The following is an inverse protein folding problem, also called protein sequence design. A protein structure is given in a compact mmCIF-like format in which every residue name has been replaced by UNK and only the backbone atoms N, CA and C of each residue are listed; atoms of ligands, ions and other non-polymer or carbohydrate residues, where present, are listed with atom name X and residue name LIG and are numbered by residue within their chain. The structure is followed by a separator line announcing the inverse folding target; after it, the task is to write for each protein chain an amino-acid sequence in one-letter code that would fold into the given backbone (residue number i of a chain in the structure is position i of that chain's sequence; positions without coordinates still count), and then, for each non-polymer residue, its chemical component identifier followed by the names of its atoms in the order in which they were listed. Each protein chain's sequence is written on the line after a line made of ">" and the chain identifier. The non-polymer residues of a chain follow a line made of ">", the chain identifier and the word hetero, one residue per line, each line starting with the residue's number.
data_IF_724953556703
#
_entry.id   IF_724953556703
#
_cell.length_a   1.000
_cell.length_b   1.000
_cell.length_c   1.000
_cell.angle_alpha   90.00
_cell.angle_beta   90.00
_cell.angle_gamma   90.00
#
_symmetry.space_group_name_H-M   'P 1'
#
loop_
_entity.id
_entity.type
_entity.pdbx_description
1 polymer ?
#
# COMPACT_ATOMS: atom_id res chain seq x y z
N UNK A 1 -20.82 13.77 10.69
CA UNK A 1 -19.40 14.11 10.48
C UNK A 1 -19.41 14.16 9.15
N UNK A 2 -18.93 15.50 8.58
CA UNK A 2 -18.82 15.79 7.18
C UNK A 2 -18.07 15.16 6.53
N UNK A 3 -18.75 14.49 5.32
CA UNK A 3 -17.56 13.63 4.08
C UNK A 3 -16.12 14.26 4.04
N UNK A 4 -15.73 15.50 3.90
CA UNK A 4 -14.00 16.01 4.14
C UNK A 4 -13.75 15.52 5.92
N UNK A 5 -14.43 15.61 7.00
CA UNK A 5 -14.08 14.86 8.15
C UNK A 5 -14.22 12.95 8.06
N UNK A 6 -14.88 12.61 7.17
CA UNK A 6 -14.93 11.21 6.58
C UNK A 6 -13.71 10.62 6.11
N UNK A 7 -13.11 11.36 4.95
CA UNK A 7 -12.08 10.81 4.35
C UNK A 7 -10.63 11.00 4.82
N UNK A 8 -10.69 12.88 5.89
CA UNK A 8 -9.78 12.84 6.76
C UNK A 8 -9.67 11.50 7.66
N UNK A 9 -10.34 10.85 8.56
CA UNK A 9 -10.17 10.21 8.67
C UNK A 9 -9.94 9.06 8.55
N UNK A 10 -10.62 8.75 7.58
CA UNK A 10 -10.34 7.19 6.74
C UNK A 10 -8.57 7.33 6.23
N UNK A 11 -7.87 8.17 5.50
CA UNK A 11 -6.49 8.81 5.71
C UNK A 11 -5.87 8.76 6.87
N UNK A 12 -6.17 9.12 8.13
CA UNK A 12 -5.69 8.94 9.50
C UNK A 12 -5.26 7.89 9.68
N UNK A 13 -6.30 6.40 9.46
CA UNK A 13 -6.76 5.35 9.72
C UNK A 13 -5.47 4.39 8.98
N UNK A 14 -5.39 4.79 7.76
CA UNK A 14 -4.58 4.23 7.00
C UNK A 14 -2.99 4.61 7.02
N UNK A 15 -2.88 5.28 7.63
CA UNK A 15 -1.35 6.09 7.64
C UNK A 15 -0.81 5.70 9.68
N UNK A 16 -2.13 5.83 10.27
CA UNK A 16 -1.66 5.04 11.65
C UNK A 16 -1.53 3.60 11.55
N UNK A 17 -2.26 3.07 10.73
CA UNK A 17 -2.05 1.08 10.32
C UNK A 17 -0.54 1.15 9.57
N UNK A 18 -0.48 2.04 9.16
CA UNK A 18 1.21 1.74 8.04
C UNK A 18 2.26 2.38 9.29
N UNK A 19 2.11 3.38 10.35
CA UNK A 19 2.86 4.11 10.85
C UNK A 19 3.06 2.60 12.18
N UNK A 20 2.33 1.79 12.55
CA UNK A 20 2.02 1.00 13.34
C UNK A 20 2.68 -0.20 13.38
N UNK A 21 1.95 -1.11 11.98
CA UNK A 21 3.12 -2.19 11.64
C UNK A 21 4.81 -1.83 11.07
N UNK A 22 4.89 -0.55 10.66
CA UNK A 22 6.20 0.10 10.48
C UNK A 22 6.81 -0.09 11.96
N UNK A 23 6.69 0.36 12.80
CA UNK A 23 6.96 0.83 14.37
C UNK A 23 7.54 -0.89 14.77
N UNK A 24 6.58 -1.33 14.65
CA UNK A 24 6.50 -2.82 15.27
C UNK A 24 6.72 -3.59 14.42
N UNK A 25 8.17 -3.66 13.53
CA UNK A 25 8.86 -4.33 12.55
C UNK A 25 10.14 -3.83 13.00
N UNK A 26 9.99 -2.49 12.57
CA UNK A 26 11.78 -1.93 12.64
C UNK A 26 12.26 -1.14 13.94
N UNK A 27 11.28 -0.70 15.14
CA UNK A 27 11.61 -0.21 15.90
C UNK A 27 12.82 -1.17 16.65
N UNK A 28 12.95 -2.55 16.81
CA UNK A 28 13.96 -2.98 17.63
C UNK A 28 15.43 -3.12 16.64
N UNK A 29 15.14 -2.52 15.70
CA UNK A 29 16.47 -2.23 14.98
C UNK A 29 17.00 -0.94 14.68
N UNK A 30 15.91 0.10 14.74
CA UNK A 30 15.62 1.19 14.08
C UNK A 30 16.03 2.15 15.52
N UNK A 31 14.99 1.89 16.52
CA UNK A 31 14.48 2.20 17.64
C UNK A 31 13.27 3.51 17.14
N UNK A 32 12.75 3.75 17.94
CA UNK A 32 11.20 4.57 18.18
C UNK A 32 12.09 6.21 18.18
N UNK A 33 10.83 6.79 17.03
CA UNK A 33 10.64 8.03 17.66
C UNK A 33 9.33 8.72 16.60
N UNK A 34 8.48 9.39 17.72
CA UNK A 34 7.58 10.03 17.42
C UNK A 34 7.24 10.46 16.06
N UNK A 35 8.27 11.60 15.56
CA UNK A 35 8.13 11.91 14.33
C UNK A 35 8.31 11.34 13.17
N UNK A 36 9.07 9.98 13.20
CA UNK A 36 9.34 9.28 12.19
C UNK A 36 7.49 8.16 12.51
N UNK A 37 7.13 8.38 13.75
CA UNK A 37 5.46 7.52 13.55
C UNK A 37 4.50 8.45 13.17
N UNK A 38 4.41 9.72 13.53
CA UNK A 38 3.37 10.68 12.93
C UNK A 38 3.73 11.23 11.50
N UNK A 39 4.43 10.89 10.67
CA UNK A 39 4.81 11.12 9.43
C UNK A 39 3.59 10.14 8.71
N UNK A 40 3.45 9.11 8.70
CA UNK A 40 2.81 8.42 7.84
C UNK A 40 1.45 8.56 8.26
N UNK A 41 0.99 9.24 9.57
CA UNK A 41 -0.23 9.20 9.82
C UNK A 41 -0.46 10.61 9.23
N UNK A 42 0.18 11.53 9.09
CA UNK A 42 -0.03 13.09 8.54
C UNK A 42 -0.01 12.95 7.18
N UNK A 43 0.71 11.71 6.40
CA UNK A 43 0.74 11.66 4.53
C UNK A 43 -0.42 10.95 4.63
N UNK A 44 -0.82 9.80 5.67
CA UNK A 44 -1.99 9.37 4.94
C UNK A 44 -3.23 9.87 5.02
N UNK A 45 -3.16 11.00 6.30
CA UNK A 45 -4.18 11.86 6.53
C UNK A 45 -4.68 12.96 4.98
N UNK A 46 -3.33 13.79 4.87
CA UNK A 46 -3.22 14.41 3.23
C UNK A 46 -3.60 13.97 2.01
N UNK A 47 -3.26 12.54 2.25
CA UNK A 47 -3.30 12.03 1.24
C UNK A 47 -4.93 11.49 0.57
N UNK A 48 -5.51 10.70 2.32
CA UNK A 48 -6.96 10.50 1.78
C UNK A 48 -7.86 11.79 1.59
N UNK A 49 -7.48 13.18 2.45
CA UNK A 49 -7.84 14.52 1.87
C UNK A 49 -7.90 14.70 0.53
N UNK A 50 -6.82 14.59 -0.37
CA UNK A 50 -6.62 15.29 -1.45
C UNK A 50 -6.96 14.00 -2.55
N UNK A 51 -7.21 12.81 -2.22
CA UNK A 51 -8.11 12.00 -2.87
C UNK A 51 -9.18 12.10 -3.22
N UNK A 52 -10.30 12.66 -1.77
CA UNK A 52 -11.46 12.85 -2.13
C UNK A 52 -11.67 14.13 -2.59
N UNK A 53 -11.51 14.90 -2.51
CA UNK A 53 -10.97 16.77 -3.07
C UNK A 53 -10.88 16.26 -4.65
N UNK A 54 -10.41 15.67 -5.11
CA UNK A 54 -9.88 15.55 -6.24
C UNK A 54 -11.30 14.95 -7.23
N UNK A 55 -11.93 13.61 -6.82
CA UNK A 55 -12.84 12.85 -7.06
C UNK A 55 -13.87 13.02 -6.72
N UNK A 56 -14.37 13.81 -5.50
CA UNK A 56 -15.63 14.52 -5.43
C UNK A 56 -16.34 15.36 -6.72
N UNK A 57 -17.60 14.76 -6.99
CA UNK A 57 -18.84 14.04 -6.13
C UNK A 57 -18.38 12.16 -6.71
N UNK A 58 -17.58 12.00 -7.38
CA UNK A 58 -17.32 10.24 -7.63
C UNK A 58 -17.44 9.39 -5.61
N UNK A 59 -16.74 9.62 -4.97
CA UNK A 59 -16.76 9.06 -4.22
C UNK A 59 -17.60 9.43 -3.12
N UNK A 60 -18.85 9.27 -1.91
CA UNK A 60 -19.57 9.46 -1.17
C UNK A 60 -19.03 8.89 -0.22
N UNK A 61 -18.72 9.79 1.00
CA UNK A 61 -18.55 9.32 1.85
C UNK A 61 -19.71 8.18 2.60
N UNK A 62 -21.02 8.91 2.56
CA UNK A 62 -22.11 8.54 3.16
C UNK A 62 -22.28 6.57 3.14
N UNK A 63 -21.41 6.00 1.90
CA UNK A 63 -21.67 5.05 1.49
C UNK A 63 -20.35 4.21 2.11
N UNK A 64 -20.55 2.82 2.56
CA UNK A 64 -19.62 1.66 2.90
C UNK A 64 -18.72 1.40 1.88
N UNK A 65 -18.72 1.46 0.70
CA UNK A 65 -18.45 0.74 -0.42
C UNK A 65 -17.25 1.97 -0.91
N UNK A 66 -17.70 3.42 -0.63
CA UNK A 66 -16.92 4.18 -1.30
C UNK A 66 -15.53 4.74 -0.19
N UNK A 67 -15.96 4.18 1.34
CA UNK A 67 -14.71 4.30 2.52
C UNK A 67 -14.07 3.02 2.29
N UNK A 68 -14.68 2.14 2.15
CA UNK A 68 -13.33 0.17 1.38
C UNK A 68 -12.60 1.14 0.74
N UNK A 69 -12.93 1.59 -0.71
CA UNK A 69 -12.11 2.24 -1.42
C UNK A 69 -11.31 3.25 -1.57
N UNK A 70 -11.80 4.47 -1.00
CA UNK A 70 -10.82 5.58 -0.24
C UNK A 70 -9.45 4.72 0.90
N UNK A 71 -10.05 3.81 1.66
CA UNK A 71 -9.21 3.12 2.63
C UNK A 71 -8.05 2.53 2.18
N UNK A 72 -8.37 1.67 0.97
CA UNK A 72 -7.36 1.19 0.10
C UNK A 72 -7.00 1.77 -0.85
N UNK A 73 -7.34 3.17 -1.75
CA UNK A 73 -6.46 4.11 -2.07
C UNK A 73 -5.38 4.96 -1.57
N UNK A 74 -6.24 5.48 -0.44
CA UNK A 74 -5.30 6.14 0.64
C UNK A 74 -3.91 5.38 0.79
N UNK A 75 -4.39 4.03 1.28
CA UNK A 75 -3.06 2.99 2.37
C UNK A 75 -2.11 2.97 0.40
N UNK A 76 -2.39 2.96 -0.60
CA UNK A 76 -1.21 2.68 -1.36
C UNK A 76 -0.76 4.08 -1.74
N UNK A 77 -1.27 5.17 -1.89
CA UNK A 77 -0.71 6.06 -2.05
C UNK A 77 0.26 6.46 -0.99
N UNK A 78 -0.43 6.82 0.36
CA UNK A 78 0.75 6.90 1.16
C UNK A 78 1.83 6.08 1.35
N UNK A 79 2.01 4.47 0.77
CA UNK A 79 2.67 3.47 0.74
C UNK A 79 4.21 4.43 -0.26
N UNK A 80 3.36 4.50 -1.67
CA UNK A 80 3.90 5.01 -2.66
C UNK A 80 4.85 6.02 -2.61
N UNK A 81 4.26 7.45 -2.20
CA UNK A 81 4.60 8.23 -1.51
C UNK A 81 6.28 8.84 -0.28
N UNK A 82 5.85 7.51 0.24
CA UNK A 82 7.01 7.25 1.73
C UNK A 82 7.75 6.29 0.97
N UNK A 83 7.80 5.40 0.44
CA UNK A 83 8.90 4.45 -0.58
C UNK A 83 9.80 5.56 -1.41
N UNK A 84 8.61 6.28 -2.09
CA UNK A 84 10.02 7.26 -3.40
C UNK A 84 10.42 7.97 -2.32
N UNK A 85 10.08 8.54 -1.36
CA UNK A 85 11.23 9.46 -0.70
C UNK A 85 12.38 8.76 -0.11
N UNK A 86 12.02 7.47 0.18
CA UNK A 86 13.18 6.65 1.61
C UNK A 86 13.93 6.01 0.43
N UNK A 87 13.24 5.84 -1.06
CA UNK A 87 14.48 4.65 -2.08
C UNK A 87 15.37 6.60 -2.79
N UNK A 88 14.59 7.24 -3.41
CA UNK A 88 15.44 8.20 -4.65
C UNK A 88 15.52 9.83 -3.24
N UNK A 89 15.06 10.15 -2.18
CA UNK A 89 15.20 11.81 -2.11
C UNK A 89 15.94 11.18 -0.51
N UNK A 90 15.97 10.38 0.81
CA UNK A 90 16.39 10.44 2.09
C UNK A 90 17.98 9.52 1.68
N UNK A 91 18.75 10.36 2.61
CA UNK A 91 20.13 10.01 2.36
C UNK A 91 20.16 9.56 4.13
N UNK A 92 20.77 8.55 4.40
CA UNK A 92 20.71 7.67 5.34
C UNK A 92 21.90 6.20 5.57
N UNK A 93 22.50 6.38 6.29
CA UNK A 93 23.83 5.02 6.65
C UNK A 93 22.44 3.60 6.14
N UNK A 94 23.16 2.89 5.00
CA UNK A 94 22.59 1.75 4.63
C UNK A 94 22.97 0.16 5.48
N UNK A 95 24.79 0.65 6.22
CA UNK A 95 25.16 -0.90 6.98
C UNK A 95 24.28 -1.45 8.20
N UNK A 96 23.31 -0.86 8.36
CA UNK A 96 22.36 -1.32 9.41
C UNK A 96 21.17 -1.94 8.46
N UNK A 97 21.74 -2.32 7.28
CA UNK A 97 20.07 -2.99 6.00
C UNK A 97 20.98 -4.48 5.51
N UNK A 98 20.42 -5.44 5.94
CA UNK A 98 20.87 -6.70 4.87
C UNK A 98 20.56 -6.33 3.27
N UNK A 99 18.89 -5.36 3.13
CA UNK A 99 18.46 -5.10 1.95
C UNK A 99 18.70 -3.64 2.00
N UNK A 100 19.35 -2.82 1.18
CA UNK A 100 19.15 -1.63 1.04
C UNK A 100 17.73 -0.90 1.21
N UNK A 101 17.94 0.39 1.71
CA UNK A 101 16.77 0.98 1.87
C UNK A 101 16.54 2.37 0.19
N UNK A 102 17.37 2.17 -0.02
CA UNK A 102 17.71 3.59 -0.79
C UNK A 102 17.86 2.54 -2.20
N UNK A 103 17.73 3.10 -3.24
CA UNK A 103 17.49 2.86 -4.93
C UNK A 103 19.21 2.13 -4.55
N UNK A 104 19.30 1.00 -5.42
CA UNK A 104 20.48 0.04 -5.79
C UNK A 104 19.91 -0.58 -6.60
N UNK A 105 21.18 -1.37 -7.02
CA UNK A 105 21.30 -2.02 -8.45
C UNK A 105 22.03 -3.61 -7.90
N UNK A 106 21.39 -4.38 -7.61
CA UNK A 106 21.60 -5.73 -7.61
C UNK A 106 23.18 -5.46 -5.80
N UNK A 107 21.99 -5.11 -5.10
CA UNK A 107 22.63 -4.47 -3.99
C UNK A 107 23.91 -3.49 -3.75
N UNK A 108 24.04 -2.77 -4.73
CA UNK A 108 24.36 -1.75 -4.59
C UNK A 108 24.31 -0.58 -5.05
N UNK A 109 24.24 0.49 -3.96
CA UNK A 109 23.37 1.53 -3.88
C UNK A 109 24.28 2.51 -4.31
N UNK A 110 23.22 3.33 -5.16
CA UNK A 110 24.00 4.34 -5.87
C UNK A 110 24.00 6.03 -5.11
N UNK A 111 25.28 6.36 -5.12
CA UNK A 111 25.33 7.09 -4.15
C UNK A 111 25.05 8.46 -4.40
N UNK A 112 25.46 8.60 -5.99
CA UNK A 112 25.02 9.98 -6.44
C UNK A 112 23.37 10.59 -6.45
N UNK A 113 23.22 11.93 -5.55
CA UNK A 113 22.11 12.16 -5.28
C UNK A 113 21.22 12.37 -6.26
N UNK A 114 22.05 13.00 -7.17
CA UNK A 114 21.16 13.51 -8.62
C UNK A 114 21.05 12.48 -9.32
N UNK A 115 21.61 11.09 -9.91
CA UNK A 115 21.43 10.12 -10.33
C UNK A 115 19.90 9.74 -10.02
N UNK A 116 19.65 9.18 -8.56
CA UNK A 116 18.96 8.67 -7.86
C UNK A 116 17.39 9.81 -8.38
N UNK A 117 17.88 10.67 -7.89
CA UNK A 117 16.66 11.79 -7.98
C UNK A 117 16.07 11.97 -9.36
N UNK A 118 16.77 12.16 -10.48
CA UNK A 118 16.73 11.32 -12.35
C UNK A 118 16.28 10.34 -12.25
N UNK A 119 15.99 9.02 -11.92
CA UNK A 119 15.75 8.19 -11.68
C UNK A 119 14.46 8.31 -11.08
N UNK A 120 14.20 8.72 -10.03
CA UNK A 120 12.90 8.51 -9.43
C UNK A 120 12.27 9.73 -10.32
N UNK A 121 12.70 10.69 -10.93
CA UNK A 121 11.50 11.49 -11.67
C UNK A 121 10.80 10.55 -13.17
N UNK A 122 11.72 9.74 -13.73
CA UNK A 122 11.51 8.77 -14.42
C UNK A 122 10.19 7.93 -14.05
N UNK A 123 10.65 7.65 -12.77
CA UNK A 123 9.54 6.43 -12.22
C UNK A 123 8.03 7.37 -11.98
N UNK A 124 7.70 8.49 -11.41
CA UNK A 124 6.77 9.54 -11.64
C UNK A 124 6.36 9.67 -12.91
N UNK A 125 7.33 9.98 -13.73
CA UNK A 125 6.57 10.41 -15.43
C UNK A 125 5.76 8.62 -15.96
N UNK A 126 6.60 7.58 -15.47
CA UNK A 126 6.40 6.52 -16.13
C UNK A 126 4.86 6.14 -15.06
N UNK A 127 5.04 6.42 -14.13
CA UNK A 127 3.39 5.95 -13.24
C UNK A 127 2.49 7.07 -13.44
N UNK A 128 2.61 8.06 -13.70
CA UNK A 128 1.70 9.18 -13.83
C UNK A 128 1.15 9.03 -15.66
N UNK A 129 1.85 8.04 -16.35
CA UNK A 129 1.98 7.90 -18.35
C UNK A 129 0.64 6.71 -17.84
N UNK A 130 1.15 5.39 -17.08
CA UNK A 130 0.38 4.35 -16.83
C UNK A 130 -1.07 4.73 -16.29
N UNK A 131 -1.08 5.79 -15.15
CA UNK A 131 -2.31 6.04 -15.17
C UNK A 131 -3.22 6.93 -15.60
N UNK A 132 -2.23 7.76 -16.52
CA UNK A 132 -3.01 8.79 -17.31
C UNK A 132 -3.96 7.75 -18.89
N UNK A 133 -2.80 6.48 -18.89
CA UNK A 133 -3.16 5.61 -20.06
C UNK A 133 -4.90 4.50 -19.62
N UNK A 134 -4.43 3.95 -17.84
CA UNK A 134 -5.94 3.98 -17.53
C UNK A 134 -7.08 4.64 -17.84
N UNK A 135 -6.94 6.07 -17.48
CA UNK A 135 -8.08 7.37 -17.28
C UNK A 135 -8.34 6.56 -18.31
N UNK A 136 -7.83 7.32 -19.62
CA UNK A 136 -8.15 7.62 -20.81
C UNK A 136 -8.62 5.88 -21.41
N UNK A 137 -8.55 4.92 -20.99
CA UNK A 137 -8.75 3.39 -21.41
C UNK A 137 -10.79 3.60 -20.42
N UNK A 138 -10.76 3.83 -19.48
CA UNK A 138 -11.94 4.41 -18.60
C UNK A 138 -13.01 5.53 -19.29
N UNK A 139 -12.13 6.36 -20.19
CA UNK A 139 -13.08 7.29 -20.44
C UNK A 139 -13.24 7.20 -22.26
N UNK A 140 -12.80 6.38 -22.79
CA UNK A 140 -12.69 5.86 -24.34
C UNK A 140 -13.41 4.98 -24.63
N UNK A 141 -14.73 5.20 -25.57
CA UNK A 141 -16.02 4.53 -26.11
C UNK A 141 -15.52 2.67 -26.46
N UNK A 142 -13.96 2.26 -25.79
CA UNK A 142 -13.39 1.02 -25.84
C UNK A 142 -14.30 0.23 -25.18
N UNK A 143 -14.94 -0.54 -25.42
CA UNK A 143 -15.97 -1.93 -24.22
C UNK A 143 -14.44 -2.70 -24.20
N UNK A 144 -14.03 -2.85 -22.89
CA UNK A 144 -13.69 -3.73 -21.89
C UNK A 144 -14.42 -4.69 -21.71
N UNK A 145 -14.14 -6.07 -21.82
CA UNK A 145 -14.95 -7.39 -20.51
C UNK A 145 -14.74 -6.76 -19.27
N UNK A 146 -15.46 -7.01 -17.89
CA UNK A 146 -15.26 -6.37 -17.18
C UNK A 146 -13.86 -7.70 -16.11
N UNK A 147 -14.14 -8.44 -16.50
CA UNK A 147 -12.84 -9.71 -16.02
C UNK A 147 -12.00 -9.26 -16.52
N UNK A 148 -11.11 -8.52 -17.70
CA UNK A 148 -10.00 -8.16 -18.47
C UNK A 148 -9.47 -6.84 -16.86
N UNK A 149 -10.75 -6.10 -17.23
CA UNK A 149 -10.30 -4.81 -16.05
C UNK A 149 -9.69 -5.29 -14.82
N UNK A 150 -10.92 -6.83 -14.54
CA UNK A 150 -10.46 -7.23 -13.27
C UNK A 150 -8.80 -7.73 -13.11
N UNK A 151 -8.45 -8.72 -14.04
CA UNK A 151 -7.31 -9.05 -14.25
C UNK A 151 -6.31 -8.72 -14.04
N UNK A 152 -6.64 -7.42 -15.15
CA UNK A 152 -5.20 -6.25 -15.28
C UNK A 152 -5.19 -5.33 -14.31
N UNK A 153 -6.08 -4.39 -13.68
CA UNK A 153 -5.75 -3.38 -12.94
C UNK A 153 -6.25 -3.75 -11.65
N UNK A 154 -7.09 -5.05 -11.38
CA UNK A 154 -6.70 -5.82 -10.11
C UNK A 154 -5.50 -6.58 -9.65
N UNK A 155 -4.93 -7.20 -10.55
CA UNK A 155 -3.00 -7.72 -10.21
C UNK A 155 -2.23 -6.69 -10.36
N UNK A 156 -2.32 -5.29 -11.30
CA UNK A 156 -1.43 -4.75 -11.24
C UNK A 156 -0.21 -4.64 -10.92
N UNK A 157 -0.53 -4.03 -9.27
CA UNK A 157 0.55 -3.64 -8.44
C UNK A 157 0.98 -4.80 -7.62
N UNK A 158 -0.21 -6.24 -7.63
CA UNK A 158 0.53 -7.26 -7.41
C UNK A 158 1.89 -7.72 -8.31
N UNK A 159 1.70 -7.74 -9.41
CA UNK A 159 3.04 -7.56 -10.19
C UNK A 159 4.38 -6.79 -10.06
N UNK A 160 3.74 -5.53 -9.69
CA UNK A 160 4.78 -4.56 -9.61
C UNK A 160 5.40 -4.89 -8.34
N UNK A 161 4.88 -5.42 -7.42
CA UNK A 161 6.01 -5.71 -6.07
C UNK A 161 6.43 -6.88 -6.78
N UNK A 162 5.89 -7.83 -7.23
CA UNK A 162 6.67 -9.65 -7.69
C UNK A 162 7.41 -8.81 -8.25
N UNK A 163 7.88 -7.93 -9.12
CA UNK A 163 8.74 -8.01 -10.21
C UNK A 163 9.91 -6.70 -9.39
N UNK A 164 9.50 -6.03 -8.82
CA UNK A 164 10.03 -5.00 -7.91
C UNK A 164 11.37 -5.91 -6.88
N UNK A 165 10.57 -6.90 -6.07
CA UNK A 165 10.74 -8.02 -4.92
C UNK A 165 11.81 -8.66 -6.13
N UNK A 166 11.43 -9.17 -7.04
CA UNK A 166 12.41 -10.43 -7.95
C UNK A 166 13.78 -9.20 -8.24
N UNK A 167 13.54 -7.98 -8.78
CA UNK A 167 14.64 -6.92 -9.05
C UNK A 167 15.74 -6.79 -8.05
N UNK A 168 14.79 -6.49 -7.03
CA UNK A 168 15.82 -5.79 -5.27
C UNK A 168 15.95 -7.05 -4.26
N UNK A 169 15.03 -7.64 -4.32
CA UNK A 169 15.35 -8.49 -2.84
C UNK A 169 16.04 -10.06 -3.56
N UNK A 170 15.52 -10.36 -4.57
CA UNK A 170 16.25 -11.84 -5.06
C UNK A 170 17.59 -12.45 -5.27
N UNK A 171 18.39 -10.91 -5.66
CA UNK A 171 19.82 -10.82 -6.22
C UNK A 171 20.67 -11.35 -4.65
N UNK A 172 20.00 -11.29 -3.45
CA UNK A 172 20.53 -11.22 -2.05
C UNK A 172 19.82 -12.05 -0.90
N UNK A 173 18.68 -12.69 -1.31
CA UNK A 173 18.20 -13.79 -0.51
C UNK A 173 17.56 -15.01 -1.59
N UNK A 174 18.03 -14.48 -3.05
CA UNK A 174 17.67 -16.04 -3.97
C UNK A 174 16.03 -15.72 -4.54
N UNK A 175 15.71 -15.95 -5.51
CA UNK A 175 14.63 -16.50 -6.22
C UNK A 175 13.05 -17.53 -5.57
N UNK A 176 12.39 -17.26 -5.35
CA UNK A 176 11.58 -18.17 -5.05
C UNK A 176 10.17 -18.16 -5.46
N UNK A 177 9.48 -19.11 -6.44
CA UNK A 177 8.90 -18.39 -7.68
C UNK A 177 7.37 -18.64 -6.86
N UNK A 178 6.83 -19.37 -6.09
CA UNK A 178 5.60 -19.49 -5.26
C UNK A 178 5.29 -18.19 -4.53
N UNK A 179 6.60 -17.65 -3.92
CA UNK A 179 6.59 -16.38 -3.02
C UNK A 179 6.31 -15.20 -4.44
N UNK A 180 7.01 -15.48 -5.49
CA UNK A 180 6.86 -14.33 -7.12
C UNK A 180 4.95 -14.07 -7.12
N UNK A 181 4.15 -15.45 -7.54
CA UNK A 181 2.69 -15.36 -7.79
C UNK A 181 1.87 -15.18 -6.77
N UNK A 182 2.31 -14.79 -5.67
CA UNK A 182 1.36 -14.65 -4.22
C UNK A 182 0.98 -13.11 -4.55
N UNK A 183 1.96 -12.15 -4.69
CA UNK A 183 1.57 -10.51 -5.03
C UNK A 183 0.09 -10.43 -5.97
N UNK A 184 0.63 -10.96 -7.58
CA UNK A 184 -0.28 -10.65 -8.24
C UNK A 184 -1.53 -11.82 -8.11
N UNK A 185 -1.65 -12.65 -7.05
CA UNK A 185 -2.90 -13.54 -6.77
C UNK A 185 -3.47 -13.16 -5.61
N UNK A 186 -3.10 -12.52 -4.88
CA UNK A 186 -3.56 -11.27 -3.66
C UNK A 186 -4.14 -10.23 -3.95
N UNK A 187 -3.52 -9.69 -4.90
CA UNK A 187 -4.11 -8.52 -5.16
C UNK A 187 -4.80 -8.33 -6.07
N UNK A 188 -5.06 -9.57 -7.32
CA UNK A 188 -6.14 -9.92 -7.75
C UNK A 188 -7.55 -10.02 -7.10
N UNK A 189 -7.13 -10.96 -5.87
CA UNK A 189 -8.66 -11.24 -5.26
C UNK A 189 -9.19 -9.94 -4.53
N UNK A 190 -8.12 -8.98 -3.91
CA UNK A 190 -8.68 -7.01 -3.67
C UNK A 190 -9.06 -6.95 -4.93
N UNK A 191 -8.80 -6.94 -5.99
CA UNK A 191 -9.47 -6.15 -7.06
C UNK A 191 -10.65 -6.26 -7.52
N UNK A 192 -10.72 -8.04 -7.12
CA UNK A 192 -12.81 -8.46 -7.53
C UNK A 192 -13.71 -7.73 -6.20
N UNK A 193 -12.91 -7.70 -4.98
CA UNK A 193 -13.59 -7.50 -3.70
C UNK A 193 -13.84 -5.75 -3.78
N UNK A 194 -12.61 -5.25 -4.29
CA UNK A 194 -12.74 -3.44 -4.33
C UNK A 194 -13.80 -3.05 -5.91
N UNK A 195 -13.68 -3.84 -6.95
CA UNK A 195 -14.46 -4.38 -8.35
C UNK A 195 -16.12 -4.02 -7.65
N UNK A 196 -16.36 -4.92 -6.69
CA UNK A 196 -18.08 -4.78 -5.81
C UNK A 196 -18.54 -2.99 -6.02
N UNK A 197 -17.48 -2.47 -5.09
CA UNK A 197 -17.67 -1.05 -5.00
C UNK A 197 -17.37 -0.12 -5.86
N UNK A 198 -17.07 -0.24 -7.04
CA UNK A 198 -16.42 1.19 -7.99
C UNK A 198 -16.04 0.38 -9.44
N UNK A 199 -17.02 1.16 -10.48
CA UNK A 199 -16.32 0.99 -11.98
C UNK A 199 -15.20 1.63 -12.75
N UNK A 200 -14.52 2.19 -11.43
CA UNK A 200 -13.31 3.24 -12.07
C UNK A 200 -11.76 1.99 -11.67
N UNK A 201 -11.19 2.06 -12.57
CA UNK A 201 -10.19 1.33 -12.75
C UNK A 201 -8.84 1.47 -12.09
N UNK A 202 -9.02 2.51 -11.93
CA UNK A 202 -7.58 3.53 -10.71
C UNK A 202 -7.85 3.01 -9.65
N UNK A 203 -9.07 2.95 -9.33
CA UNK A 203 -9.26 2.79 -7.90
C UNK A 203 -9.41 1.55 -7.69
N UNK A 204 -10.14 0.50 -8.28
CA UNK A 204 -9.68 -1.04 -8.51
C UNK A 204 -8.30 -1.06 -8.38
N UNK A 205 -7.50 -0.48 -9.31
CA UNK A 205 -6.15 -1.08 -9.17
C UNK A 205 -5.23 -0.17 -7.53
N UNK A 206 -5.66 1.17 -7.49
CA UNK A 206 -4.85 1.73 -5.85
C UNK A 206 -5.40 0.75 -4.91
N UNK A 207 -6.83 0.27 -4.95
CA UNK A 207 -7.32 -0.32 -3.87
C UNK A 207 -7.00 -1.77 -3.55
N UNK A 208 -6.52 -2.19 -4.91
CA UNK A 208 -6.21 -3.71 -4.89
C UNK A 208 -4.70 -3.47 -4.10
N UNK A 209 -4.09 -2.92 -4.35
CA UNK A 209 -2.64 -2.59 -4.12
C UNK A 209 -2.53 -2.34 -2.65
N UNK A 210 -3.45 -1.25 -2.34
CA UNK A 210 -3.48 -0.86 -0.25
C UNK A 210 -3.66 -2.31 0.35
N UNK A 211 -4.67 -2.66 -0.35
CA UNK A 211 -4.96 -4.21 0.98
C UNK A 211 -4.24 -5.35 0.26
N UNK A 212 -3.28 -5.27 -0.39
CA UNK A 212 -2.54 -5.93 -0.81
C UNK A 212 -1.65 -5.92 0.40
N UNK A 213 -1.50 -5.03 0.32
CA UNK A 213 -0.20 -4.22 0.98
C UNK A 213 -0.49 -4.18 3.00
N UNK A 214 -1.45 -3.75 2.84
CA UNK A 214 -1.99 -4.12 4.44
C UNK A 214 -2.14 -5.14 5.26
N UNK A 215 -2.47 -6.47 3.91
CA UNK A 215 -2.82 -7.63 4.39
C UNK A 215 -1.70 -8.38 4.72
N UNK A 216 -0.71 -8.17 3.57
CA UNK A 216 0.71 -9.18 3.57
C UNK A 216 1.62 -8.60 4.62
N UNK A 217 1.57 -7.23 4.95
CA UNK A 217 2.27 -7.00 6.27
C UNK A 217 1.44 -7.00 7.59
N UNK A 218 0.69 -7.24 7.62
CA UNK A 218 -0.39 -7.58 8.74
C UNK A 218 0.33 -9.12 9.49
N UNK A 219 0.25 -9.69 7.92
CA UNK A 219 0.53 -11.46 8.22
C UNK A 219 2.21 -11.39 8.55
N UNK A 220 2.60 -10.80 7.83
CA UNK A 220 4.31 -10.87 8.02
C UNK A 220 4.85 -10.18 9.38
N UNK A 221 3.98 -9.06 9.42
CA UNK A 221 4.66 -8.49 10.97
C UNK A 221 3.88 -9.15 12.46
N UNK A 222 2.93 -9.59 12.16
CA UNK A 222 2.09 -10.71 13.62
C UNK A 222 1.83 -12.01 13.50
N UNK A 223 1.71 -12.35 12.82
CA UNK A 223 1.84 -13.55 12.65
C UNK A 223 3.30 -14.72 12.37
N UNK A 224 5.02 -13.43 12.57
CA UNK A 224 5.50 -14.48 12.72
C UNK A 224 6.60 -13.54 13.14
N UNK A 225 6.21 -13.33 14.33
CA UNK A 225 7.56 -12.62 15.59
C UNK A 225 8.64 -13.31 16.13
N UNK A 226 8.74 -14.52 15.45
CA UNK A 226 9.91 -15.20 15.90
C UNK A 226 11.40 -14.78 15.10
N UNK A 227 11.12 -14.26 13.69
CA UNK A 227 11.85 -14.39 12.67
C UNK A 227 12.02 -12.91 12.07
N UNK A 228 12.81 -12.22 12.14
CA UNK A 228 13.51 -10.84 11.61
C UNK A 228 13.49 -11.32 9.98
N UNK A 229 12.72 -10.25 8.92
CA UNK A 229 12.81 -11.00 7.41
C UNK A 229 13.04 -9.48 6.88
N UNK A 230 13.12 -9.85 6.02
CA UNK A 230 13.28 -8.54 5.06
C UNK A 230 14.56 -7.84 5.33
N UNK A 231 14.79 -7.04 5.21
CA UNK A 231 16.07 -5.51 5.66
C UNK A 231 16.58 -5.60 6.58
N UNK A 232 15.99 -6.63 7.40
CA UNK A 232 16.51 -7.07 8.96
C UNK A 232 17.25 -8.52 8.92
N UNK A 233 17.20 -9.09 7.77
CA UNK A 233 17.81 -10.77 8.17
C UNK A 233 18.87 -10.94 8.59
N UNK A 234 18.85 -11.35 9.58
CA UNK A 234 20.45 -11.63 10.45
C UNK A 234 21.34 -9.94 10.73
N UNK A 235 20.77 -9.00 11.21
CA UNK A 235 21.00 -7.80 11.52
C UNK A 235 20.78 -7.69 12.74
N UNK A 236 21.83 -7.11 14.01
CA UNK A 236 22.07 -7.20 15.18
C UNK A 236 20.02 -6.39 15.59
N UNK A 237 19.76 -5.97 17.12
CA UNK A 237 18.85 -5.42 17.51
C UNK A 237 19.76 -4.52 18.36
N UNK A 238 19.32 -3.38 17.97
CA UNK A 238 19.88 -1.97 18.87
C UNK A 238 19.27 -1.45 20.08
N UNK A 239 18.01 -1.65 20.39
CA UNK A 239 16.88 -1.35 20.94
C UNK A 239 16.01 -2.60 21.84
N UNK A 240 16.51 -3.48 22.29
CA UNK A 240 15.90 -4.80 22.57
C UNK A 240 14.61 -4.86 23.69
N UNK A 241 14.30 -3.43 24.14
CA UNK A 241 13.61 -3.02 25.29
C UNK A 241 11.80 -2.75 24.14
N UNK A 242 12.53 -2.06 23.13
CA UNK A 242 11.11 -1.89 21.94
C UNK A 242 10.29 -3.27 21.73
N UNK A 243 10.87 -4.63 22.03
CA UNK A 243 10.08 -5.90 22.12
C UNK A 243 8.74 -6.28 23.03
N UNK A 244 8.87 -5.19 23.94
CA UNK A 244 7.89 -5.04 24.69
C UNK A 244 6.87 -4.05 24.36
N UNK A 245 7.68 -2.70 24.34
CA UNK A 245 6.94 -1.51 24.35
C UNK A 245 6.03 -1.45 23.04
N UNK A 246 6.65 -1.89 21.90
CA UNK A 246 5.39 -2.00 20.84
C UNK A 246 4.08 -2.61 20.43
N UNK A 247 4.07 -3.62 21.71
CA UNK A 247 2.69 -4.33 21.98
C UNK A 247 1.72 -3.27 22.31
N UNK A 248 1.78 -1.79 23.49
CA UNK A 248 1.36 -0.69 23.66
C UNK A 248 0.61 -0.27 22.39
N UNK A 249 1.00 -0.25 21.10
CA UNK A 249 0.50 0.16 20.08
C UNK A 249 -0.57 -0.96 19.30
N UNK A 250 -0.66 -2.32 19.49
CA UNK A 250 -1.09 -3.45 18.98
C UNK A 250 -2.89 -2.79 18.72
N UNK A 251 -3.26 -2.50 20.29
CA UNK A 251 -4.89 -2.01 20.63
C UNK A 251 -5.35 -1.11 19.40
N UNK A 252 -4.43 -0.43 18.97
CA UNK A 252 -4.88 0.69 17.90
C UNK A 252 -4.82 -0.02 16.33
N UNK A 253 -4.10 -0.59 16.23
CA UNK A 253 -3.64 -1.44 14.92
C UNK A 253 -5.06 -2.27 14.75
N UNK A 254 -5.61 -3.42 16.34
CA UNK A 254 -7.01 -4.19 15.84
C UNK A 254 -7.92 -3.35 15.45
N UNK A 255 -7.79 -2.20 16.22
CA UNK A 255 -9.14 -1.47 16.28
C UNK A 255 -9.40 -0.91 14.58
N UNK A 256 -8.39 -0.58 14.12
CA UNK A 256 -8.66 0.22 12.70
C UNK A 256 -8.79 -1.33 11.72
N UNK A 257 -8.25 -2.51 12.36
CA UNK A 257 -8.71 -3.86 11.48
C UNK A 257 -9.93 -3.82 11.55
N UNK A 258 -10.77 -4.06 12.49
CA UNK A 258 -11.92 -3.71 13.17
C UNK A 258 -12.68 -2.83 12.45
N UNK A 259 -12.55 -1.22 12.11
CA UNK A 259 -13.44 -0.73 11.14
C UNK A 259 -13.10 -1.07 10.00
N UNK A 260 -12.35 -1.22 9.64
CA UNK A 260 -12.23 -1.61 7.65
C UNK A 260 -12.68 -2.66 7.68
N UNK A 261 -13.17 -4.00 8.45
CA UNK A 261 -13.61 -5.00 8.51
C UNK A 261 -15.30 -4.94 8.24
N UNK A 262 -15.62 -3.78 9.44
CA UNK A 262 -17.09 -3.68 9.85
C UNK A 262 -17.43 -2.84 8.10
N UNK A 263 -16.67 -1.62 7.78
CA UNK A 263 -16.64 -0.85 6.79
C UNK A 263 -17.15 -2.08 5.34
N UNK A 264 -16.34 -2.88 5.48
CA UNK A 264 -15.98 -3.80 4.02
C UNK A 264 -17.52 -5.07 4.55
N UNK A 265 -18.02 -5.31 5.73
CA UNK A 265 -19.34 -6.16 5.82
C UNK A 265 -20.04 -5.34 5.40
N UNK A 266 -20.28 -3.80 5.99
CA UNK A 266 -21.55 -2.96 5.62
C UNK A 266 -21.58 -2.42 4.02
N UNK A 267 -20.38 -2.63 3.24
CA UNK A 267 -20.31 -2.06 2.03
C UNK A 267 -20.83 -3.22 1.07
N UNK A 268 -21.16 -4.21 1.73
CA UNK A 268 -21.47 -5.78 0.73
C UNK A 268 -23.26 -5.92 1.21
N UNK A 269 -23.86 -5.05 2.24
CA UNK A 269 -24.97 -4.69 2.77
C UNK A 269 -25.88 -3.95 2.20
N UNK A 270 -25.00 -2.80 1.62
CA UNK A 270 -26.32 -2.18 0.90
C UNK A 270 -25.97 -2.43 -0.61
N UNK A 271 -26.36 -1.46 -1.25
CA UNK A 271 -26.58 -1.86 -2.91
C UNK A 271 -25.23 -1.10 -3.38
N UNK A 272 -24.60 -1.99 -3.67
CA UNK A 272 -23.69 -1.81 -5.23
C UNK A 272 -23.66 -2.13 -6.12
N UNK A 273 -22.86 -1.99 -6.86
CA UNK A 273 -22.64 -1.96 -8.79
C UNK A 273 -21.76 -2.21 -9.46
N UNK A 274 -20.77 -2.29 -8.74
CA UNK A 274 -19.15 -2.26 -9.18
C UNK A 274 -18.60 -2.98 -10.45
N UNK A 275 -17.67 -2.84 -10.94
CA UNK A 275 -17.69 -3.90 -11.86
C UNK A 275 -17.36 -5.60 -12.03
N UNK A 276 -17.46 -5.95 -10.83
CA UNK A 276 -17.72 -7.23 -10.23
C UNK A 276 -18.76 -8.13 -9.90
N UNK A 277 -20.08 -7.00 -9.82
CA UNK A 277 -21.25 -7.38 -9.77
C UNK A 277 -21.72 -7.68 -11.31
N UNK A 278 -20.78 -7.29 -12.11
CA UNK A 278 -21.23 -7.70 -13.99
C UNK A 278 -20.56 -9.28 -14.30
N UNK A 279 -19.50 -9.45 -13.46
CA UNK A 279 -18.78 -11.06 -13.68
C UNK A 279 -19.41 -12.30 -12.84
N UNK A 280 -19.69 -11.33 -11.67
CA UNK A 280 -19.84 -12.74 -10.60
C UNK A 280 -21.25 -12.58 -10.36
N UNK A 281 -22.47 -11.38 -10.39
CA UNK A 281 -23.89 -11.64 -10.11
C UNK A 281 -23.88 -11.55 -9.42
N UNK A 282 -23.81 -10.65 -8.60
CA UNK A 282 -24.07 -10.94 -6.76
C UNK A 282 -24.44 -9.15 -6.96
#
# INVERSE_FOLDING_TARGET
>A
MSDIAIALFIGLCAGTHIATWGMYKDSPHEGFTWARYFRSITVGGLVGLAIYQITHPTLNMALAGDRVVLYGSAYAMERALVEFWKTFIRREDQSKYFIPGMFHIFGKVIQSPGQRLGIGIGVIVFVLAVAGGVYWLETSDIHIHPLIVLLVAGSAGGWISAFGGAWKDAPIEGFETFKFFRSPGIAFFYGCIVGFFTNHYLFIMLGAIGYTISTIETYKTFFFLDRPRGKFQGMPEHFPEMRTRRFRFLPVYIAIWTLVIVNLVMAFLEPHNGISTQVFGF
#
